data_IF_338706998787
#
_entry.id   IF_338706998787
#
_cell.length_a   1.000
_cell.length_b   1.000
_cell.length_c   1.000
_cell.angle_alpha   90.00
_cell.angle_beta   90.00
_cell.angle_gamma   90.00
#
_symmetry.space_group_name_H-M   'P 1'
#
loop_
_entity.id
_entity.type
_entity.pdbx_description
1 polymer ?
#
# COMPACT_ATOMS: atom_id res chain seq x y z
N UNK A 1 6.70 21.22 -41.13
CA UNK A 1 6.39 21.22 -40.50
C UNK A 1 7.20 22.93 -39.86
N UNK A 2 5.35 23.86 -38.93
CA UNK A 2 6.06 24.49 -38.26
C UNK A 2 7.09 25.04 -37.55
N UNK A 3 7.55 26.22 -37.94
CA UNK A 3 8.90 26.61 -36.67
C UNK A 3 8.57 26.29 -35.05
N UNK A 4 7.13 26.95 -35.49
CA UNK A 4 6.33 26.61 -33.68
C UNK A 4 6.59 25.13 -32.88
N UNK A 5 6.03 24.24 -33.89
CA UNK A 5 6.06 22.73 -33.78
C UNK A 5 7.52 22.62 -33.64
N UNK A 6 8.74 22.48 -34.21
CA UNK A 6 9.74 22.51 -33.83
C UNK A 6 10.02 22.87 -32.59
N UNK A 7 9.65 24.13 -31.88
CA UNK A 7 9.97 25.06 -30.82
C UNK A 7 9.08 23.71 -29.45
N UNK A 8 8.28 23.42 -29.62
CA UNK A 8 7.39 22.81 -28.58
C UNK A 8 8.17 20.92 -28.70
N UNK A 9 8.73 20.47 -29.74
CA UNK A 9 9.01 19.04 -29.85
C UNK A 9 10.69 19.64 -29.34
N UNK A 10 11.48 20.12 -29.16
CA UNK A 10 12.69 20.76 -29.06
C UNK A 10 12.60 21.03 -27.18
N UNK A 11 11.67 22.01 -26.72
CA UNK A 11 11.37 22.01 -25.16
C UNK A 11 10.84 20.88 -24.86
N UNK A 12 10.11 19.66 -25.70
CA UNK A 12 9.53 18.38 -24.63
C UNK A 12 10.48 17.40 -25.31
N UNK A 13 11.57 17.51 -25.42
CA UNK A 13 12.99 16.63 -25.31
C UNK A 13 13.62 17.24 -24.26
N UNK A 14 13.84 18.17 -23.89
CA UNK A 14 14.90 19.01 -23.11
C UNK A 14 13.71 18.44 -21.81
N UNK A 15 11.87 18.56 -21.38
CA UNK A 15 12.32 18.04 -20.50
C UNK A 15 12.06 16.38 -20.10
N UNK A 16 12.22 15.99 -21.14
CA UNK A 16 12.49 14.27 -21.17
C UNK A 16 13.65 13.86 -20.33
N UNK A 17 14.82 14.32 -21.32
CA UNK A 17 16.26 14.49 -21.11
C UNK A 17 16.46 14.96 -19.02
N UNK A 18 15.81 15.80 -19.05
CA UNK A 18 15.78 16.55 -17.44
C UNK A 18 14.81 15.45 -16.78
N UNK A 19 14.13 15.49 -16.70
CA UNK A 19 13.35 14.27 -16.08
C UNK A 19 13.71 13.30 -15.27
N UNK A 20 14.72 12.93 -15.19
CA UNK A 20 15.53 12.00 -14.24
C UNK A 20 16.90 12.36 -13.26
N UNK A 21 16.44 13.98 -13.53
CA UNK A 21 17.74 14.71 -12.76
C UNK A 21 16.75 15.20 -12.25
N UNK A 22 15.53 15.55 -11.99
CA UNK A 22 14.59 16.08 -11.24
C UNK A 22 14.75 15.54 -9.74
N UNK A 23 14.85 16.38 -8.71
CA UNK A 23 15.52 16.27 -7.54
C UNK A 23 13.75 15.21 -6.87
N UNK A 24 14.28 14.30 -5.62
CA UNK A 24 13.15 13.40 -5.25
C UNK A 24 11.91 14.07 -4.39
N UNK A 25 12.62 15.40 -3.73
CA UNK A 25 11.44 16.29 -2.69
C UNK A 25 10.18 16.82 -3.82
N UNK A 26 10.91 17.30 -4.87
CA UNK A 26 9.81 18.12 -6.12
C UNK A 26 8.69 16.89 -6.46
N UNK A 27 9.47 16.18 -6.56
CA UNK A 27 8.34 14.85 -7.28
C UNK A 27 7.56 14.29 -6.17
N UNK A 28 8.17 14.04 -5.00
CA UNK A 28 7.43 13.97 -3.61
C UNK A 28 6.25 15.00 -3.51
N UNK A 29 7.00 16.20 -4.00
CA UNK A 29 5.51 17.53 -3.67
C UNK A 29 4.42 17.42 -4.66
N UNK A 30 4.49 16.42 -5.87
CA UNK A 30 3.48 16.39 -6.80
C UNK A 30 2.48 15.62 -6.38
N UNK A 31 2.56 14.89 -4.76
CA UNK A 31 1.90 14.28 -4.66
C UNK A 31 0.71 14.92 -3.51
N UNK A 32 0.96 16.06 -2.87
CA UNK A 32 -0.29 17.23 -2.36
C UNK A 32 -1.22 17.38 -3.03
N UNK A 33 -2.11 17.16 -2.80
CA UNK A 33 -3.44 17.38 -3.20
C UNK A 33 -3.72 18.80 -3.85
N UNK A 34 -2.64 19.70 -3.59
CA UNK A 34 -2.70 21.73 -4.23
C UNK A 34 -2.19 21.10 -5.43
N UNK A 35 -0.88 20.14 -5.27
CA UNK A 35 0.09 20.00 -6.66
C UNK A 35 -0.67 19.35 -7.77
N UNK A 36 -1.18 18.40 -7.23
CA UNK A 36 -2.24 17.67 -8.20
C UNK A 36 -3.38 18.34 -9.06
N UNK A 37 -3.94 19.36 -8.34
CA UNK A 37 -5.09 20.66 -8.80
C UNK A 37 -4.36 21.48 -9.68
N UNK A 38 -2.98 22.10 -9.41
CA UNK A 38 -1.96 22.45 -9.64
C UNK A 38 -1.89 22.28 -11.28
N UNK A 39 -1.48 20.81 -11.21
CA UNK A 39 -1.46 19.77 -12.52
C UNK A 39 -2.00 19.74 -13.48
N UNK A 40 -3.34 19.31 -12.96
CA UNK A 40 -4.73 19.39 -14.33
C UNK A 40 -5.34 20.54 -14.60
N UNK A 41 -5.35 22.04 -13.69
CA UNK A 41 -5.54 23.35 -14.43
C UNK A 41 -4.25 23.38 -15.23
N UNK A 42 -2.88 23.08 -15.38
CA UNK A 42 -1.84 23.27 -16.56
C UNK A 42 -2.32 22.59 -17.19
N UNK A 43 -2.63 21.14 -17.28
CA UNK A 43 -3.03 20.14 -18.47
C UNK A 43 -4.34 20.89 -19.27
N UNK A 44 -5.59 21.58 -18.52
CA UNK A 44 -6.39 21.82 -19.32
C UNK A 44 -6.34 23.26 -20.25
N UNK A 45 -4.72 24.23 -19.44
CA UNK A 45 -4.92 25.15 -20.36
C UNK A 45 -3.84 24.75 -21.85
N UNK A 46 -3.21 24.04 -21.18
CA UNK A 46 -2.29 23.20 -22.22
C UNK A 46 -2.70 22.82 -23.62
N UNK A 47 -3.95 22.04 -23.32
CA UNK A 47 -5.31 21.86 -24.62
C UNK A 47 -6.19 22.49 -24.57
N UNK A 48 -6.24 23.76 -24.40
CA UNK A 48 -6.72 24.87 -24.73
C UNK A 48 -6.31 25.46 -25.59
N UNK A 49 -4.54 25.58 -25.66
CA UNK A 49 -3.85 26.57 -26.83
C UNK A 49 -3.38 25.44 -28.09
N UNK A 50 -4.01 24.34 -27.86
CA UNK A 50 -3.97 23.29 -28.82
C UNK A 50 -3.79 22.05 -28.92
N UNK A 51 -4.29 21.09 -29.88
CA UNK A 51 -4.43 19.57 -29.93
C UNK A 51 -2.84 19.16 -29.21
N UNK A 52 -2.20 19.76 -30.57
CA UNK A 52 -0.65 19.04 -30.00
C UNK A 52 0.12 19.38 -28.81
N UNK A 53 0.09 20.72 -28.69
CA UNK A 53 0.46 21.19 -27.12
C UNK A 53 -0.16 20.69 -26.31
N UNK A 54 -1.32 20.05 -25.87
CA UNK A 54 -1.99 18.85 -24.65
C UNK A 54 -1.42 17.66 -25.29
N UNK A 55 -1.11 16.88 -25.99
CA UNK A 55 -0.81 15.53 -26.08
C UNK A 55 0.55 15.31 -25.87
N UNK A 56 1.28 16.64 -26.32
CA UNK A 56 3.04 16.81 -25.59
C UNK A 56 3.03 17.34 -24.00
N UNK A 57 2.17 17.82 -23.68
CA UNK A 57 1.99 17.99 -22.21
C UNK A 57 1.46 16.64 -21.37
N UNK A 58 0.18 15.97 -21.62
CA UNK A 58 -0.04 14.61 -21.47
C UNK A 58 0.75 13.83 -21.24
N UNK A 59 2.07 13.28 -22.06
CA UNK A 59 3.07 12.83 -22.48
C UNK A 59 4.29 13.27 -21.43
N UNK A 60 4.45 14.52 -21.13
CA UNK A 60 5.28 15.28 -19.99
C UNK A 60 4.91 14.78 -18.81
N UNK A 61 3.51 15.40 -18.79
CA UNK A 61 3.28 14.54 -17.22
C UNK A 61 2.99 13.28 -17.01
N UNK A 62 2.57 12.28 -17.88
CA UNK A 62 2.50 10.92 -17.55
C UNK A 62 4.03 10.58 -17.51
N UNK A 63 4.92 10.69 -18.61
CA UNK A 63 6.86 10.75 -17.93
C UNK A 63 7.51 11.07 -16.14
N UNK A 64 6.89 12.54 -16.26
CA UNK A 64 7.25 12.97 -14.67
C UNK A 64 6.89 11.73 -13.85
N UNK A 65 4.90 11.28 -13.63
CA UNK A 65 4.66 10.48 -12.93
C UNK A 65 5.10 8.97 -13.12
N UNK A 66 4.74 8.68 -14.14
CA UNK A 66 6.08 6.90 -14.07
C UNK A 66 7.38 7.28 -13.60
N UNK A 67 8.19 8.61 -13.29
CA UNK A 67 9.43 8.44 -12.90
C UNK A 67 9.22 8.38 -11.39
N UNK A 68 8.60 9.47 -10.86
CA UNK A 68 8.11 9.46 -9.25
C UNK A 68 7.48 7.95 -9.36
N UNK A 69 6.61 7.32 -9.91
CA UNK A 69 6.18 6.06 -9.46
C UNK A 69 7.33 4.65 -9.29
N UNK A 70 8.21 4.91 -9.97
CA UNK A 70 9.51 4.49 -10.02
C UNK A 70 10.33 4.25 -9.07
N UNK A 71 10.28 5.73 -8.35
CA UNK A 71 11.29 6.09 -6.89
C UNK A 71 10.66 6.02 -5.89
N UNK A 72 9.30 5.79 -5.91
CA UNK A 72 8.48 5.36 -5.11
C UNK A 72 8.79 3.60 -4.67
N UNK A 73 8.51 3.20 -5.75
CA UNK A 73 9.12 1.88 -5.55
C UNK A 73 10.35 1.14 -4.78
N UNK A 74 11.20 1.80 -5.21
CA UNK A 74 12.78 1.88 -4.88
C UNK A 74 12.60 2.05 -3.50
N UNK A 75 11.91 2.81 -2.99
CA UNK A 75 11.48 3.80 -1.66
C UNK A 75 11.62 2.54 -0.95
N UNK A 76 10.19 1.91 -1.56
CA UNK A 76 9.26 0.97 -0.40
C UNK A 76 10.34 -0.29 -0.61
N UNK A 77 10.89 -1.04 -1.69
CA UNK A 77 11.90 -2.21 -1.67
C UNK A 77 12.60 -2.02 -1.01
N UNK A 78 13.60 -0.58 -0.57
CA UNK A 78 14.31 -1.09 -0.03
C UNK A 78 14.53 -0.97 2.01
N UNK A 79 12.90 -0.18 2.39
CA UNK A 79 11.93 -0.47 3.75
C UNK A 79 12.08 -2.17 3.42
N UNK A 80 11.10 -2.67 2.51
CA UNK A 80 10.82 -3.81 2.63
C UNK A 80 12.21 -4.37 2.99
N UNK A 81 13.54 -4.40 2.46
CA UNK A 81 14.38 -5.23 2.42
C UNK A 81 15.09 -5.07 4.01
N UNK A 82 15.06 -3.75 4.36
CA UNK A 82 15.59 -3.27 5.93
C UNK A 82 13.98 -3.89 7.00
N UNK A 83 12.81 -4.21 6.23
CA UNK A 83 12.30 -4.76 7.51
C UNK A 83 11.89 -6.29 7.41
N UNK A 84 12.25 -6.65 6.48
CA UNK A 84 12.83 -8.04 6.02
C UNK A 84 14.11 -8.48 7.00
N UNK A 85 13.70 -9.35 8.23
CA UNK A 85 15.04 -9.82 9.11
C UNK A 85 15.70 -10.76 8.61
N UNK A 86 16.79 -10.84 9.09
CA UNK A 86 17.85 -12.06 8.49
C UNK A 86 17.12 -13.48 9.02
N UNK A 87 16.10 -14.17 8.13
CA UNK A 87 16.05 -16.00 7.43
C UNK A 87 17.06 -16.20 8.14
N UNK A 88 17.48 -17.44 9.52
CA UNK A 88 18.82 -18.05 9.62
C UNK A 88 18.58 -18.77 8.58
N UNK A 89 19.53 -19.70 8.14
CA UNK A 89 19.99 -20.22 6.95
C UNK A 89 19.02 -21.27 6.91
N UNK A 90 18.49 -22.24 6.26
CA UNK A 90 17.27 -23.38 6.20
C UNK A 90 18.38 -24.65 6.43
N UNK A 91 17.77 -24.99 7.97
CA UNK A 91 18.93 -26.68 8.16
C UNK A 91 18.94 -27.19 6.86
N UNK A 92 20.02 -27.70 6.76
CA UNK A 92 20.18 -28.88 5.68
C UNK A 92 19.24 -30.18 6.06
N UNK A 93 19.18 -31.07 5.26
CA UNK A 93 18.43 -32.22 5.86
C UNK A 93 18.82 -33.17 6.33
N UNK A 94 20.42 -33.04 6.60
CA UNK A 94 20.71 -33.96 7.46
C UNK A 94 21.19 -33.35 9.02
N UNK A 95 20.71 -32.18 9.24
CA UNK A 95 20.33 -31.94 9.84
C UNK A 95 19.51 -31.79 10.81
N UNK A 96 17.83 -31.59 9.94
CA UNK A 96 16.70 -31.70 9.94
C UNK A 96 16.28 -33.20 10.59
N UNK A 97 17.75 -34.56 10.43
CA UNK A 97 17.04 -35.56 10.60
C UNK A 97 17.75 -35.90 12.20
N UNK A 98 18.14 -34.89 12.54
CA UNK A 98 19.07 -34.73 13.98
C UNK A 98 18.07 -34.36 15.50
N UNK A 99 17.58 -34.85 16.13
CA UNK A 99 17.03 -34.18 17.19
C UNK A 99 17.45 -32.59 17.87
N UNK A 100 16.64 -31.58 17.43
CA UNK A 100 16.89 -30.11 17.90
C UNK A 100 17.01 -30.30 19.10
N UNK A 101 17.56 -30.13 20.19
CA UNK A 101 17.36 -29.54 21.30
C UNK A 101 17.35 -28.19 21.40
N UNK A 102 17.46 -27.00 20.81
CA UNK A 102 17.14 -25.57 21.11
C UNK A 102 16.96 -25.14 19.37
N UNK A 103 16.07 -24.92 19.30
CA UNK A 103 15.36 -23.94 17.93
C UNK A 103 16.62 -22.64 18.02
N UNK A 104 17.24 -21.80 17.03
CA UNK A 104 17.55 -20.42 16.48
C UNK A 104 16.57 -19.35 16.90
N UNK A 105 16.30 -19.09 18.27
CA UNK A 105 15.31 -18.09 18.13
C UNK A 105 15.99 -16.41 17.77
N UNK A 106 15.50 -15.65 16.96
CA UNK A 106 16.66 -14.50 16.47
C UNK A 106 16.32 -13.60 18.04
N UNK A 107 16.83 -12.56 18.33
CA UNK A 107 16.64 -11.80 19.44
C UNK A 107 15.39 -11.22 19.49
N UNK A 108 14.36 -10.46 19.91
CA UNK A 108 13.49 -9.67 20.45
C UNK A 108 14.23 -8.02 19.42
N UNK A 109 14.05 -7.17 18.34
CA UNK A 109 14.32 -6.18 18.30
C UNK A 109 14.17 -5.47 19.32
N UNK A 110 14.70 -3.99 19.26
CA UNK A 110 14.90 -3.02 20.53
C UNK A 110 14.38 -1.82 19.57
N UNK A 111 13.72 -1.28 20.46
CA UNK A 111 12.70 0.13 19.88
C UNK A 111 14.13 1.29 19.65
N UNK A 112 13.86 1.58 18.22
CA UNK A 112 14.52 2.21 17.63
C UNK A 112 14.38 3.75 17.80
N UNK A 113 15.21 5.28 18.69
CA UNK A 113 14.33 6.19 18.51
C UNK A 113 13.78 6.87 17.72
N UNK A 114 13.90 6.43 16.40
CA UNK A 114 12.91 7.36 15.87
C UNK A 114 11.69 6.12 15.27
N UNK A 115 11.10 5.24 15.97
CA UNK A 115 10.35 4.54 15.98
C UNK A 115 8.98 5.07 16.66
N UNK A 116 8.20 5.53 16.17
CA UNK A 116 6.84 5.91 17.11
C UNK A 116 6.58 4.89 17.76
N UNK A 117 6.36 5.32 19.17
CA UNK A 117 5.84 4.39 19.95
C UNK A 117 4.31 4.53 19.69
N UNK A 118 4.78 2.79 19.46
CA UNK A 118 2.75 2.58 19.44
C UNK A 118 1.92 2.48 20.85
N UNK A 119 1.36 3.80 20.34
CA UNK A 119 0.41 5.06 21.51
C UNK A 119 -0.64 3.89 21.58
N UNK A 120 -1.25 2.54 22.19
CA UNK A 120 -2.39 2.00 22.31
C UNK A 120 -3.24 3.18 22.25
N UNK A 121 -4.33 2.88 21.46
CA UNK A 121 -5.69 3.32 20.86
C UNK A 121 -6.83 3.05 22.24
N UNK A 122 -6.63 3.74 23.43
CA UNK A 122 -7.75 3.71 24.60
C UNK A 122 -8.64 2.76 24.47
N UNK A 123 -9.35 2.65 23.24
CA UNK A 123 -10.00 1.22 23.05
C UNK A 123 -9.51 -0.11 23.30
N UNK A 124 -8.00 0.01 23.44
CA UNK A 124 -7.82 -1.69 23.02
C UNK A 124 -7.82 -2.13 24.42
N UNK A 125 -7.69 -1.17 25.68
CA UNK A 125 -8.27 -1.95 27.37
C UNK A 125 -9.69 -1.38 28.03
N UNK A 126 -10.49 -1.27 27.35
CA UNK A 126 -11.79 -0.65 27.51
C UNK A 126 -12.48 -2.36 28.15
N UNK A 127 -12.89 -2.82 29.27
CA UNK A 127 -13.01 -3.77 29.85
C UNK A 127 -14.67 -3.79 29.55
N UNK A 128 -15.13 -3.17 28.60
CA UNK A 128 -16.19 -2.61 28.25
C UNK A 128 -16.91 -2.89 26.82
N UNK A 129 -15.47 -3.23 26.26
CA UNK A 129 -15.37 -3.73 24.81
C UNK A 129 -15.49 -5.23 24.48
N UNK A 130 -15.20 -5.81 25.93
CA UNK A 130 -14.83 -7.37 26.39
C UNK A 130 -16.47 -8.20 26.03
N UNK A 131 -17.06 -8.45 24.90
CA UNK A 131 -18.04 -9.63 25.09
C UNK A 131 -17.51 -10.45 26.76
N UNK A 132 -18.52 -11.30 26.95
CA UNK A 132 -18.55 -12.00 28.44
C UNK A 132 -18.11 -13.34 27.82
N UNK A 133 -17.00 -13.88 28.53
CA UNK A 133 -17.29 -15.09 28.18
C UNK A 133 -18.01 -16.24 28.53
N UNK A 134 -18.84 -16.78 27.37
CA UNK A 134 -19.75 -17.60 27.98
C UNK A 134 -19.45 -18.60 28.66
N UNK A 135 -20.25 -19.09 29.44
CA UNK A 135 -20.16 -20.06 30.82
C UNK A 135 -19.55 -21.80 30.46
N UNK A 136 -19.79 -21.67 29.29
CA UNK A 136 -19.20 -22.83 28.68
C UNK A 136 -18.36 -22.64 27.32
N UNK A 137 -17.88 -23.44 27.29
CA UNK A 137 -16.40 -23.51 25.96
C UNK A 137 -17.42 -23.56 24.32
N UNK A 138 -18.55 -24.08 24.17
CA UNK A 138 -19.45 -24.92 23.45
C UNK A 138 -20.29 -23.28 23.10
N UNK A 139 -20.51 -22.31 24.02
CA UNK A 139 -21.68 -21.16 23.54
C UNK A 139 -20.39 -20.04 23.29
N UNK A 140 -19.52 -20.18 22.85
CA UNK A 140 -18.61 -18.92 22.33
C UNK A 140 -19.32 -18.59 20.93
N UNK A 141 -20.07 -18.12 20.52
CA UNK A 141 -20.19 -17.25 19.32
C UNK A 141 -19.29 -17.00 18.12
N UNK A 142 -19.19 -17.55 17.02
CA UNK A 142 -18.09 -17.45 16.22
C UNK A 142 -18.17 -15.76 16.32
N UNK A 143 -17.48 -15.54 16.25
CA UNK A 143 -16.76 -14.09 16.16
C UNK A 143 -15.99 -14.02 14.39
N UNK A 144 -17.21 -13.06 14.25
CA UNK A 144 -16.95 -12.83 12.90
C UNK A 144 -15.58 -12.10 12.10
N UNK A 145 -14.66 -12.52 11.59
CA UNK A 145 -13.71 -12.15 11.50
C UNK A 145 -13.65 -11.22 10.07
N UNK A 146 -14.79 -10.24 10.33
CA UNK A 146 -14.53 -9.04 9.02
C UNK A 146 -13.19 -8.28 9.32
N UNK A 147 -12.36 -8.43 8.11
CA UNK A 147 -10.92 -7.29 7.81
C UNK A 147 -11.75 -6.41 7.79
N UNK A 148 -11.30 -5.51 9.13
CA UNK A 148 -11.48 -3.64 9.20
C UNK A 148 -11.31 -3.18 7.57
N UNK A 149 -11.55 -2.98 6.54
CA UNK A 149 -11.41 -2.51 5.40
C UNK A 149 -11.87 -0.88 5.97
N UNK A 150 -11.13 -0.21 6.21
CA UNK A 150 -11.74 1.38 6.18
C UNK A 150 -12.71 1.80 7.59
N UNK A 151 -11.60 2.39 8.90
CA UNK A 151 -12.39 2.85 9.92
C UNK A 151 -12.55 4.21 10.07
N UNK A 152 -13.14 4.24 8.28
CA UNK A 152 -13.86 6.07 8.24
C UNK A 152 -14.82 6.11 7.40
N UNK A 153 -15.40 5.35 7.05
CA UNK A 153 -16.47 5.35 5.87
C UNK A 153 -17.58 4.81 6.82
N UNK A 154 -18.77 5.47 5.82
CA UNK A 154 -20.38 4.60 6.43
C UNK A 154 -20.50 3.67 6.16
N UNK A 155 -20.98 2.28 7.19
CA UNK A 155 -20.88 1.34 6.87
C UNK A 155 -21.08 0.98 5.30
N UNK A 156 -20.16 0.69 4.61
CA UNK A 156 -20.11 0.17 2.73
C UNK A 156 -19.50 -1.51 3.29
N UNK A 157 -20.29 -2.24 4.06
CA UNK A 157 -19.60 -3.70 4.65
C UNK A 157 -20.45 -4.91 3.26
N UNK A 158 -22.01 -4.33 2.86
CA UNK A 158 -22.42 -5.48 2.16
C UNK A 158 -21.60 -5.73 0.74
N UNK A 159 -20.94 -5.22 0.12
CA UNK A 159 -20.61 -5.64 -1.17
C UNK A 159 -19.07 -5.70 -1.16
N UNK A 160 -18.00 -6.00 0.02
CA UNK A 160 -17.16 -6.42 0.24
C UNK A 160 -17.43 -7.75 0.59
N UNK A 161 -18.57 -7.91 1.78
CA UNK A 161 -18.09 -9.42 2.30
C UNK A 161 -18.87 -10.27 0.71
N UNK A 162 -19.23 -10.03 -0.06
CA UNK A 162 -19.59 -10.85 -1.60
C UNK A 162 -18.62 -11.10 -2.02
N UNK A 163 -17.84 -10.51 -2.04
CA UNK A 163 -16.06 -10.45 -2.79
C UNK A 163 -15.12 -11.23 -1.55
N UNK A 164 -15.37 -11.76 -0.53
CA UNK A 164 -14.33 -12.62 0.41
C UNK A 164 -15.23 -13.98 0.43
N UNK A 165 -16.64 -13.96 0.05
CA UNK A 165 -17.30 -15.45 -0.21
C UNK A 165 -17.07 -15.66 -1.29
N UNK A 166 -17.39 -14.91 -2.49
CA UNK A 166 -16.58 -15.51 -3.48
C UNK A 166 -14.77 -15.92 -3.86
N UNK A 167 -14.30 -15.08 -3.29
CA UNK A 167 -12.77 -15.60 -3.16
C UNK A 167 -12.32 -16.70 -2.64
N UNK A 168 -13.53 -17.27 -1.66
CA UNK A 168 -13.62 -18.52 -0.72
C UNK A 168 -12.17 -18.09 0.73
N UNK A 169 -12.55 -17.23 1.18
CA UNK A 169 -11.80 -17.28 2.14
C UNK A 169 -12.81 -17.13 3.48
N UNK A 170 -12.31 -17.95 4.02
CA UNK A 170 -12.72 -18.71 6.17
C UNK A 170 -13.41 -19.49 5.59
N UNK A 171 -13.83 -20.05 4.49
CA UNK A 171 -14.65 -21.45 4.65
C UNK A 171 -13.60 -22.69 4.75
N UNK A 172 -13.77 -23.83 5.94
CA UNK A 172 -13.19 -24.62 5.90
C UNK A 172 -13.89 -25.68 5.06
N UNK A 173 -13.19 -27.05 4.58
CA UNK A 173 -13.57 -27.93 3.70
C UNK A 173 -14.68 -28.83 4.29
N UNK A 174 -15.91 -28.75 4.15
CA UNK A 174 -17.10 -29.16 5.04
C UNK A 174 -17.88 -28.91 5.86
N UNK A 175 -17.72 -27.60 6.32
CA UNK A 175 -18.65 -26.69 6.84
C UNK A 175 -19.18 -26.15 6.12
N UNK A 176 -21.09 -26.19 6.20
CA UNK A 176 -21.64 -25.50 5.61
C UNK A 176 -22.51 -24.20 6.52
N UNK A 177 -22.14 -22.87 6.68
CA UNK A 177 -23.02 -22.23 7.77
C UNK A 177 -24.26 -21.55 7.46
N UNK A 178 -25.63 -22.60 8.09
CA UNK A 178 -26.78 -22.31 7.95
C UNK A 178 -26.90 -20.95 8.60
N UNK A 179 -27.12 -20.10 7.68
CA UNK A 179 -27.79 -18.84 8.26
C UNK A 179 -29.28 -19.38 8.71
N UNK A 180 -29.62 -18.98 9.57
CA UNK A 180 -30.75 -18.51 10.13
C UNK A 180 -31.91 -17.30 9.38
N UNK A 181 -33.08 -17.81 8.67
CA UNK A 181 -33.30 -16.69 8.19
C UNK A 181 -34.47 -15.84 8.99
#
# INVERSE_FOLDING_TARGET
MNQVEVTYFIVFAIIILFSPFFPTHLLLLLDSIVARIAAILLLLYLISIGPTVGIMGLMAFSLLYLERNRRKVKIAAKKIDLMDFSKPDHATVEEAGKPQRTVPVNEFDKPVHTETSAIPQDDTCDITNFEPVAPTINEKGVLATIYPLNKGAPESGSASDELFEQLGFGHVDGVETMGDS
#
